data_IF_841974595327
#
_entry.id   IF_841974595327
#
_cell.length_a   1.000
_cell.length_b   1.000
_cell.length_c   1.000
_cell.angle_alpha   90.00
_cell.angle_beta   90.00
_cell.angle_gamma   90.00
#
_symmetry.space_group_name_H-M   'P 1'
#
loop_
_entity.id
_entity.type
_entity.pdbx_description
1 polymer ?
#
# COMPACT_ATOMS: atom_id res chain seq x y z
N UNK A 1 80.19 -5.59 19.22
CA UNK A 1 80.27 -5.61 20.52
C UNK A 1 78.76 -5.87 20.66
N UNK A 2 78.37 -7.35 20.98
CA UNK A 2 78.53 -7.49 22.37
C UNK A 2 77.79 -6.56 23.26
N UNK A 3 76.90 -7.25 24.61
CA UNK A 3 76.34 -8.28 24.83
C UNK A 3 75.13 -8.38 25.92
N UNK A 4 73.82 -8.73 25.67
CA UNK A 4 73.00 -8.87 27.14
C UNK A 4 72.98 -8.29 28.87
N UNK A 5 72.31 -8.60 28.83
CA UNK A 5 71.51 -8.67 30.82
C UNK A 5 71.02 -7.31 31.35
N UNK A 6 69.87 -7.28 31.89
CA UNK A 6 69.14 -8.66 32.41
C UNK A 6 68.06 -7.78 33.62
N UNK A 7 66.57 -8.10 33.62
CA UNK A 7 65.97 -7.76 34.99
C UNK A 7 65.09 -6.94 35.58
N UNK A 8 63.74 -7.99 35.85
CA UNK A 8 62.25 -7.31 35.58
C UNK A 8 61.78 -6.78 36.69
N UNK A 9 61.22 -5.51 36.38
CA UNK A 9 60.24 -5.93 37.42
C UNK A 9 58.66 -5.83 37.07
N UNK A 10 57.49 -5.70 38.01
CA UNK A 10 56.15 -6.38 37.61
C UNK A 10 55.05 -5.31 37.11
N UNK A 11 54.00 -6.18 36.46
CA UNK A 11 53.02 -5.84 36.07
C UNK A 11 51.72 -5.20 36.75
N UNK A 12 50.74 -4.53 36.45
CA UNK A 12 49.66 -4.38 35.89
C UNK A 12 49.66 -3.51 35.43
N UNK A 13 48.18 -2.68 34.43
CA UNK A 13 47.09 -3.78 33.95
C UNK A 13 46.78 -2.72 32.34
N UNK A 14 46.22 -3.11 31.34
CA UNK A 14 44.61 -3.10 31.08
C UNK A 14 44.86 -3.77 29.58
N UNK A 15 44.32 -5.07 29.29
CA UNK A 15 43.94 -5.72 28.47
C UNK A 15 42.80 -4.30 27.90
N UNK A 16 43.26 -3.91 26.69
CA UNK A 16 42.28 -3.40 26.07
C UNK A 16 42.18 -4.10 24.83
N UNK A 17 41.28 -5.56 25.09
CA UNK A 17 40.31 -6.41 24.22
C UNK A 17 39.75 -5.00 23.43
N UNK A 18 40.18 -4.55 22.15
CA UNK A 18 39.34 -3.59 21.25
C UNK A 18 38.76 -5.22 20.72
N UNK A 19 37.50 -5.54 20.88
CA UNK A 19 36.72 -6.40 20.25
C UNK A 19 36.17 -5.43 19.57
N UNK A 20 36.52 -5.40 18.53
CA UNK A 20 35.87 -4.29 17.40
C UNK A 20 34.59 -5.53 16.87
N UNK A 21 33.60 -4.93 18.16
CA UNK A 21 32.12 -5.64 17.35
C UNK A 21 32.07 -4.54 16.21
N UNK A 22 32.47 -5.21 14.86
CA UNK A 22 32.05 -4.68 13.72
C UNK A 22 29.98 -4.80 14.00
N UNK A 23 29.39 -4.19 14.25
CA UNK A 23 28.16 -3.90 14.42
C UNK A 23 27.82 -3.84 12.97
N UNK A 24 27.53 -4.89 11.95
CA UNK A 24 26.71 -4.88 10.48
C UNK A 24 25.17 -4.44 10.87
N UNK A 25 25.77 -2.81 9.93
CA UNK A 25 24.31 -2.13 9.80
C UNK A 25 22.93 -3.42 9.73
N UNK A 26 22.25 -3.17 10.38
CA UNK A 26 20.71 -4.21 10.11
C UNK A 26 20.68 -4.09 8.43
N UNK A 27 20.50 -5.44 7.75
CA UNK A 27 20.51 -5.62 6.27
C UNK A 27 18.40 -5.09 6.39
N UNK A 28 18.80 -3.76 5.48
CA UNK A 28 17.06 -3.54 5.38
C UNK A 28 16.72 -4.51 3.51
N UNK A 29 15.68 -4.85 4.46
CA UNK A 29 14.94 -6.13 3.03
C UNK A 29 13.97 -5.21 2.36
N UNK A 30 13.52 -4.40 1.28
CA UNK A 30 13.06 -4.10 0.80
C UNK A 30 12.61 -4.72 -0.41
N UNK A 31 10.92 -4.95 -0.28
CA UNK A 31 10.33 -5.61 -1.16
C UNK A 31 9.20 -4.96 -1.82
N UNK A 32 8.85 -5.34 -3.23
CA UNK A 32 8.71 -4.31 -3.98
C UNK A 32 7.19 -4.95 -4.95
N UNK A 33 6.21 -5.54 -4.76
CA UNK A 33 5.16 -5.72 -5.35
C UNK A 33 4.38 -5.89 -6.45
N UNK A 34 4.15 -6.26 -7.72
CA UNK A 34 3.28 -5.45 -8.35
C UNK A 34 1.91 -6.23 -7.84
N UNK A 35 0.64 -5.26 -8.23
CA UNK A 35 -0.81 -5.44 -7.20
C UNK A 35 -1.30 -6.34 -8.79
N UNK A 36 -1.66 -5.95 -9.75
CA UNK A 36 -2.40 -6.99 -10.65
C UNK A 36 -2.07 -8.38 -10.77
N UNK A 37 -2.68 -9.18 -11.08
CA UNK A 37 -2.24 -10.73 -11.13
C UNK A 37 -0.84 -11.19 -10.19
N UNK A 38 -1.40 -10.65 -9.34
CA UNK A 38 0.05 -11.17 -8.34
C UNK A 38 -0.55 -10.76 -6.63
N UNK A 39 -1.14 -9.64 -6.66
CA UNK A 39 -1.94 -9.45 -5.13
C UNK A 39 -3.37 -9.48 -5.15
N UNK A 40 -3.58 -9.47 -6.33
CA UNK A 40 -5.14 -9.49 -6.82
C UNK A 40 -5.01 -9.87 -8.16
N UNK A 41 -6.37 -10.77 -8.65
CA UNK A 41 -6.56 -11.12 -9.69
C UNK A 41 -8.03 -10.90 -10.70
N UNK A 42 -7.72 -9.43 -11.16
CA UNK A 42 -9.30 -8.67 -11.06
C UNK A 42 -9.25 -8.59 -12.99
N UNK A 43 -8.03 -8.96 -13.72
CA UNK A 43 -7.84 -8.82 -15.16
C UNK A 43 -7.92 -9.91 -15.69
N UNK A 44 -7.88 -10.79 -15.32
CA UNK A 44 -8.13 -11.94 -15.60
C UNK A 44 -9.12 -12.88 -14.76
N UNK A 45 -9.91 -12.58 -14.00
CA UNK A 45 -11.68 -12.52 -13.45
C UNK A 45 -12.31 -11.46 -14.80
N UNK A 46 -11.84 -10.39 -15.12
CA UNK A 46 -12.77 -9.70 -16.46
C UNK A 46 -12.51 -10.29 -17.36
N UNK A 47 -11.27 -10.82 -17.77
CA UNK A 47 -11.15 -11.47 -19.45
C UNK A 47 -11.64 -13.08 -19.15
N UNK A 48 -11.62 -14.07 -18.25
CA UNK A 48 -12.21 -15.00 -17.92
C UNK A 48 -10.79 -15.79 -18.04
N UNK A 49 -9.97 -14.99 -18.53
CA UNK A 49 -8.32 -16.15 -18.47
C UNK A 49 -7.81 -16.54 -17.07
N UNK A 50 -8.48 -16.89 -16.38
CA UNK A 50 -8.68 -17.17 -14.54
C UNK A 50 -8.88 -19.07 -14.83
N UNK A 51 -9.88 -18.69 -15.70
CA UNK A 51 -10.82 -20.01 -15.38
C UNK A 51 -10.19 -21.25 -16.41
N UNK A 52 -9.59 -20.29 -17.43
CA UNK A 52 -9.17 -21.19 -18.90
C UNK A 52 -7.82 -21.94 -18.44
N UNK A 53 -7.32 -21.64 -17.30
CA UNK A 53 -6.17 -22.03 -17.08
C UNK A 53 -6.58 -23.55 -15.99
N UNK A 54 -7.37 -23.55 -15.68
CA UNK A 54 -8.28 -24.81 -14.70
C UNK A 54 -8.38 -25.90 -15.99
N UNK A 55 -8.45 -26.22 -16.92
CA UNK A 55 -8.86 -27.24 -18.31
C UNK A 55 -10.88 -27.64 -17.96
N UNK A 56 -11.35 -26.06 -17.74
CA UNK A 56 -12.68 -26.64 -17.49
C UNK A 56 -13.40 -26.88 -16.21
N UNK A 57 -12.38 -27.15 -15.14
CA UNK A 57 -13.23 -27.37 -13.52
C UNK A 57 -13.49 -26.00 -13.12
N UNK A 58 -13.37 -25.07 -13.51
CA UNK A 58 -14.08 -23.72 -13.09
C UNK A 58 -14.72 -22.99 -14.19
N UNK A 59 -15.86 -22.33 -13.94
CA UNK A 59 -16.74 -22.03 -13.95
C UNK A 59 -16.22 -20.36 -14.90
N UNK A 60 -16.47 -20.58 -16.04
CA UNK A 60 -15.70 -19.01 -16.52
C UNK A 60 -16.55 -18.02 -16.37
N UNK A 61 -18.11 -18.15 -16.27
CA UNK A 61 -19.04 -17.31 -16.28
C UNK A 61 -19.23 -15.90 -15.32
N UNK A 62 -19.20 -17.68 -14.06
CA UNK A 62 -18.66 -16.63 -12.89
C UNK A 62 -17.81 -16.04 -12.41
N UNK A 63 -16.47 -16.10 -13.02
CA UNK A 63 -15.42 -15.54 -12.44
C UNK A 63 -15.93 -14.14 -13.31
N UNK A 64 -15.79 -14.21 -14.51
CA UNK A 64 -16.39 -12.80 -15.26
C UNK A 64 -17.43 -11.87 -14.63
N UNK A 65 -18.71 -12.56 -13.92
CA UNK A 65 -19.68 -11.80 -13.15
C UNK A 65 -18.70 -11.32 -12.34
N UNK A 66 -18.27 -12.01 -11.40
CA UNK A 66 -17.30 -11.78 -10.16
C UNK A 66 -16.34 -10.46 -10.22
N UNK A 67 -15.41 -10.37 -11.52
CA UNK A 67 -14.97 -9.32 -12.03
C UNK A 67 -15.58 -8.05 -12.63
N UNK A 68 -16.70 -8.07 -12.92
CA UNK A 68 -17.26 -7.00 -13.47
C UNK A 68 -18.07 -6.53 -12.12
N UNK A 69 -18.50 -7.29 -11.03
CA UNK A 69 -18.81 -6.54 -9.68
C UNK A 69 -18.02 -5.80 -9.23
N UNK A 70 -16.62 -6.66 -8.86
CA UNK A 70 -15.45 -5.34 -8.40
C UNK A 70 -14.69 -4.25 -9.17
N UNK A 71 -15.10 -4.41 -10.49
CA UNK A 71 -15.17 -3.29 -11.49
C UNK A 71 -15.83 -1.94 -10.97
N UNK A 72 -16.86 -2.24 -11.16
CA UNK A 72 -18.47 -1.92 -10.81
C UNK A 72 -17.88 -1.24 -8.91
N UNK A 73 -17.73 -1.98 -7.98
CA UNK A 73 -17.86 -1.12 -7.06
C UNK A 73 -16.35 -0.57 -6.49
N UNK A 74 -15.61 -0.58 -7.37
CA UNK A 74 -14.10 -0.03 -7.25
C UNK A 74 -14.45 1.42 -8.03
N UNK A 75 -15.50 1.56 -9.24
CA UNK A 75 -15.40 2.79 -9.70
C UNK A 75 -16.37 3.83 -8.94
N UNK A 76 -17.26 2.67 -8.24
CA UNK A 76 -17.90 3.64 -7.48
C UNK A 76 -17.49 4.03 -6.28
N UNK A 77 -16.61 3.38 -5.37
CA UNK A 77 -16.32 4.37 -4.27
C UNK A 77 -14.93 4.99 -4.89
N UNK A 78 -14.24 5.12 -6.06
CA UNK A 78 -13.47 6.29 -6.60
C UNK A 78 -14.34 7.68 -6.35
N UNK A 79 -15.23 7.59 -7.18
CA UNK A 79 -16.09 8.14 -7.39
C UNK A 79 -16.94 8.78 -5.86
N UNK A 80 -17.28 7.99 -5.39
CA UNK A 80 -18.55 8.38 -4.00
C UNK A 80 -17.24 9.54 -2.93
N UNK A 81 -15.97 8.44 -3.04
CA UNK A 81 -15.39 8.62 -1.49
C UNK A 81 -13.88 9.03 -1.94
N UNK A 82 -13.48 9.15 -3.16
CA UNK A 82 -12.23 9.77 -3.42
C UNK A 82 -11.97 11.01 -4.30
N UNK A 83 -13.24 11.24 -4.68
CA UNK A 83 -13.65 12.50 -5.71
C UNK A 83 -12.61 11.90 -7.13
N UNK A 84 -12.73 10.78 -7.77
CA UNK A 84 -12.34 10.43 -8.76
C UNK A 84 -12.30 11.28 -10.34
N UNK A 85 -13.54 11.44 -10.67
CA UNK A 85 -14.02 12.36 -11.51
C UNK A 85 -13.10 13.76 -11.33
N UNK A 86 -13.21 14.40 -10.36
CA UNK A 86 -12.33 15.71 -9.85
C UNK A 86 -10.49 15.55 -10.19
N UNK A 87 -10.33 14.60 -10.42
CA UNK A 87 -9.12 14.27 -9.56
C UNK A 87 -8.10 13.43 -10.90
N UNK A 88 -9.12 12.60 -11.98
CA UNK A 88 -8.53 11.53 -13.05
C UNK A 88 -7.47 12.06 -13.75
N UNK A 89 -7.35 13.37 -14.20
CA UNK A 89 -6.35 14.23 -14.87
C UNK A 89 -5.30 14.74 -14.28
N UNK A 90 -5.35 14.42 -13.04
CA UNK A 90 -3.76 14.38 -12.32
C UNK A 90 -3.42 13.20 -11.83
N UNK A 91 -3.32 12.22 -12.72
CA UNK A 91 -2.49 10.75 -12.21
C UNK A 91 -1.01 11.11 -11.72
N UNK A 92 -0.69 11.55 -10.73
CA UNK A 92 0.55 11.05 -10.16
C UNK A 92 0.93 9.55 -9.39
N UNK A 93 2.45 9.68 -9.43
CA UNK A 93 2.51 8.02 -8.95
C UNK A 93 2.44 8.27 -7.18
N UNK A 94 2.57 8.97 -6.74
CA UNK A 94 2.53 9.00 -4.84
C UNK A 94 1.68 10.21 -4.25
N UNK A 95 1.11 10.31 -3.61
CA UNK A 95 0.06 10.79 -2.71
C UNK A 95 0.66 12.18 -2.66
N UNK A 96 1.74 12.55 -1.98
CA UNK A 96 2.52 13.55 -1.78
C UNK A 96 3.26 14.48 -2.55
N UNK A 97 2.77 14.31 -4.37
CA UNK A 97 3.01 15.06 -5.35
C UNK A 97 2.74 16.50 -5.22
N UNK A 98 1.72 17.02 -4.27
CA UNK A 98 0.89 17.82 -4.38
C UNK A 98 1.01 19.17 -2.72
N UNK A 99 1.96 17.96 -1.98
CA UNK A 99 2.26 18.65 -0.53
C UNK A 99 2.82 19.92 -0.31
N UNK A 100 3.81 20.40 -1.44
CA UNK A 100 4.01 21.73 -1.51
C UNK A 100 2.92 23.06 -1.66
N UNK A 101 1.48 22.58 -2.13
CA UNK A 101 0.87 23.24 -2.08
C UNK A 101 -0.41 23.27 -1.08
N UNK A 102 -0.03 22.42 -0.37
CA UNK A 102 -1.02 22.31 1.12
C UNK A 102 -0.69 23.47 1.62
N UNK A 103 -1.65 24.46 2.17
CA UNK A 103 -1.45 25.52 3.22
C UNK A 103 -1.69 25.03 4.52
N UNK A 104 -2.23 24.07 4.95
CA UNK A 104 -2.57 23.72 6.07
C UNK A 104 -4.30 23.61 6.90
N UNK A 105 -4.35 24.34 5.42
CA UNK A 105 -6.44 25.11 6.05
C UNK A 105 -7.11 23.80 6.73
N UNK A 106 -7.97 23.90 7.68
CA UNK A 106 -9.01 23.25 8.03
C UNK A 106 -9.77 22.84 6.76
N UNK A 107 -10.34 21.91 7.05
CA UNK A 107 -11.07 21.42 5.42
C UNK A 107 -12.43 21.01 6.10
N UNK A 108 -13.06 20.84 7.65
CA UNK A 108 -14.02 20.50 8.00
C UNK A 108 -15.26 20.91 7.36
N UNK A 109 -15.14 22.38 6.98
CA UNK A 109 -16.67 22.89 6.63
C UNK A 109 -16.29 23.58 5.41
N UNK A 110 -15.16 22.83 4.44
CA UNK A 110 -14.91 23.07 2.97
C UNK A 110 -15.34 22.46 2.15
N UNK A 111 -16.38 23.18 1.48
CA UNK A 111 -17.00 22.84 0.42
C UNK A 111 -16.35 22.25 -1.23
N UNK A 112 -16.31 21.23 -1.16
CA UNK A 112 -15.36 20.67 -2.24
C UNK A 112 -16.20 20.64 -3.77
N UNK A 113 -17.61 20.94 -3.57
CA UNK A 113 -18.56 20.84 -4.87
C UNK A 113 -18.54 22.35 -5.63
N UNK A 114 -18.31 23.25 -4.83
CA UNK A 114 -18.21 24.55 -5.06
C UNK A 114 -17.09 25.34 -5.28
N UNK A 115 -15.74 24.84 -4.66
CA UNK A 115 -14.40 25.48 -4.95
C UNK A 115 -13.83 25.36 -6.18
N UNK A 116 -14.71 24.92 -7.49
CA UNK A 116 -14.13 25.38 -8.61
C UNK A 116 -12.74 24.74 -8.93
N UNK A 117 -12.72 24.09 -8.68
CA UNK A 117 -11.39 22.89 -9.24
C UNK A 117 -11.56 22.37 -10.50
N UNK A 118 -10.20 23.22 -11.29
CA UNK A 118 -10.50 22.60 -12.62
C UNK A 118 -9.31 22.59 -13.63
N UNK A 119 -9.14 22.10 -14.57
CA UNK A 119 -7.72 22.46 -15.58
C UNK A 119 -8.15 23.16 -16.39
N UNK A 120 -6.74 24.35 -16.41
CA UNK A 120 -5.42 24.03 -16.31
C UNK A 120 -5.24 24.22 -14.13
N UNK A 121 -3.97 23.39 -14.17
CA UNK A 121 -3.21 23.46 -12.79
C UNK A 121 -2.39 24.24 -12.32
N UNK A 122 -3.13 25.55 -12.37
CA UNK A 122 -2.28 26.88 -11.81
C UNK A 122 -1.69 26.43 -10.01
N UNK A 123 -1.56 27.25 -9.72
CA UNK A 123 -0.90 26.66 -8.04
C UNK A 123 -2.50 26.92 -7.33
N UNK A 124 -3.00 27.57 -7.96
CA UNK A 124 -4.59 27.82 -7.04
C UNK A 124 -4.88 26.60 -7.01
N UNK A 125 -5.49 26.15 -8.30
CA UNK A 125 -5.95 24.64 -8.74
C UNK A 125 -5.31 23.32 -7.82
N UNK A 126 -3.87 23.81 -7.79
CA UNK A 126 -2.79 22.62 -7.12
C UNK A 126 -3.01 22.16 -5.56
N UNK A 127 -3.39 23.76 -5.28
CA UNK A 127 -3.66 23.63 -3.88
C UNK A 127 -5.40 22.82 -3.19
N UNK A 128 -5.94 23.21 -4.16
CA UNK A 128 -7.49 22.83 -4.23
C UNK A 128 -7.22 20.80 -4.65
N UNK A 129 -6.53 20.72 -5.03
CA UNK A 129 -6.04 19.02 -5.28
C UNK A 129 -5.27 18.35 -4.06
N UNK A 130 -4.59 19.21 -3.84
CA UNK A 130 -4.07 19.22 -2.26
C UNK A 130 -4.52 19.07 -1.31
N UNK A 131 -5.99 19.77 -1.02
CA UNK A 131 -7.07 19.51 -0.05
C UNK A 131 -7.95 17.92 -0.66
N UNK A 132 -8.19 17.66 -1.81
CA UNK A 132 -8.51 16.32 -1.76
C UNK A 132 -7.32 15.14 -1.87
N UNK A 133 -6.26 15.55 -1.91
CA UNK A 133 -5.75 14.36 -1.57
C UNK A 133 -5.29 13.99 -0.22
N UNK A 134 -5.02 15.02 0.89
CA UNK A 134 -4.89 14.65 2.20
C UNK A 134 -6.13 14.77 2.55
N UNK A 135 -7.37 15.09 2.20
CA UNK A 135 -8.63 14.24 2.66
C UNK A 135 -8.78 12.49 2.28
N UNK A 136 -8.26 11.98 1.31
CA UNK A 136 -8.32 11.12 0.42
C UNK A 136 -7.31 9.97 1.15
N UNK A 137 -5.96 10.34 1.50
CA UNK A 137 -5.17 10.00 2.44
C UNK A 137 -5.44 9.53 3.64
N UNK A 138 -6.55 10.58 4.71
CA UNK A 138 -6.83 10.53 5.61
C UNK A 138 -8.10 9.41 5.50
N UNK A 139 -9.00 9.61 4.55
CA UNK A 139 -10.14 8.22 4.51
C UNK A 139 -9.16 6.90 4.05
N UNK A 140 -8.08 7.44 3.80
CA UNK A 140 -7.66 6.04 3.40
C UNK A 140 -7.06 5.31 4.78
N UNK A 141 -6.44 6.33 5.54
CA UNK A 141 -5.87 5.80 6.41
C UNK A 141 -6.73 5.04 7.36
N UNK A 142 -8.02 5.74 7.64
CA UNK A 142 -8.90 5.30 8.52
C UNK A 142 -9.46 3.49 8.03
N UNK A 143 -9.26 3.45 6.94
CA UNK A 143 -9.80 2.54 6.47
C UNK A 143 -11.38 2.48 5.99
N UNK A 144 -11.70 1.59 4.59
CA UNK A 144 -12.77 1.73 4.22
C UNK A 144 -13.73 1.42 5.06
N UNK A 145 -14.00 0.26 6.32
CA UNK A 145 -15.08 0.18 7.24
C UNK A 145 -15.38 1.06 7.63
N UNK A 146 -14.38 1.86 8.36
CA UNK A 146 -15.03 3.31 9.15
C UNK A 146 -15.48 4.29 7.98
N UNK A 147 -15.75 4.16 6.88
CA UNK A 147 -16.13 5.44 5.49
C UNK A 147 -17.59 5.15 5.00
N UNK A 148 -18.04 3.27 5.01
CA UNK A 148 -18.54 2.43 4.69
C UNK A 148 -19.70 2.19 5.50
N UNK A 149 -21.32 2.30 5.08
CA UNK A 149 -22.59 1.90 5.81
C UNK A 149 -22.04 0.15 5.80
N UNK A 150 -23.03 -0.30 6.53
CA UNK A 150 -23.29 -1.59 7.07
C UNK A 150 -23.91 -2.35 6.27
N UNK A 151 -24.32 -1.77 5.16
CA UNK A 151 -24.96 -2.16 3.89
C UNK A 151 -23.54 -2.60 2.87
N UNK A 152 -23.39 -1.97 2.41
CA UNK A 152 -21.78 -1.63 1.67
C UNK A 152 -20.69 -2.61 2.35
N UNK A 153 -20.37 -2.55 3.68
CA UNK A 153 -19.51 -3.33 4.21
C UNK A 153 -19.96 -5.04 4.13
N UNK A 154 -21.02 -5.60 4.28
CA UNK A 154 -21.65 -6.67 3.91
C UNK A 154 -21.37 -6.82 2.62
N UNK A 155 -21.76 -6.66 1.63
CA UNK A 155 -21.56 -6.54 0.55
C UNK A 155 -19.99 -6.44 -0.50
N UNK A 156 -19.28 -5.76 0.47
CA UNK A 156 -18.26 -6.22 -0.21
C UNK A 156 -17.24 -7.25 0.79
N UNK A 157 -17.54 -7.76 2.01
CA UNK A 157 -17.27 -8.69 2.68
C UNK A 157 -17.86 -10.03 1.63
N UNK A 158 -19.09 -10.28 1.33
CA UNK A 158 -20.04 -10.84 0.73
C UNK A 158 -18.82 -11.15 -1.12
N UNK A 159 -18.75 -10.33 -1.37
CA UNK A 159 -17.69 -9.85 -2.81
C UNK A 159 -16.46 -11.01 -2.25
N UNK A 160 -15.62 -10.29 -1.39
CA UNK A 160 -14.38 -10.91 -1.11
C UNK A 160 -14.51 -12.55 -0.99
N UNK A 161 -15.27 -13.00 0.24
CA UNK A 161 -15.00 -14.39 0.32
C UNK A 161 -15.59 -15.11 -1.34
N UNK A 162 -16.45 -15.03 -2.14
CA UNK A 162 -17.17 -15.49 -3.29
C UNK A 162 -15.79 -14.94 -4.21
N UNK A 163 -14.99 -14.83 -3.95
CA UNK A 163 -13.88 -13.97 -4.79
C UNK A 163 -12.65 -15.35 -4.50
N UNK A 164 -12.45 -15.10 -3.06
CA UNK A 164 -11.26 -16.01 -2.63
C UNK A 164 -11.68 -17.65 -2.50
N UNK A 165 -13.32 -17.94 -2.46
CA UNK A 165 -13.35 -19.19 -2.60
C UNK A 165 -13.34 -19.60 -3.80
N UNK A 166 -13.74 -18.85 -5.37
CA UNK A 166 -13.23 -19.09 -6.60
C UNK A 166 -12.25 -18.72 -7.17
N UNK A 167 -10.72 -18.54 -6.11
CA UNK A 167 -10.05 -17.67 -6.86
C UNK A 167 -9.04 -19.08 -5.77
N UNK A 168 -9.53 -20.53 -5.06
CA UNK A 168 -8.90 -21.09 -4.55
C UNK A 168 -7.72 -20.78 -3.64
N UNK A 169 -8.81 -19.61 -2.46
CA UNK A 169 -7.87 -18.90 -1.29
C UNK A 169 -6.71 -17.88 -1.87
N UNK A 170 -6.65 -17.51 -3.23
CA UNK A 170 -5.26 -16.52 -3.86
C UNK A 170 -5.20 -15.10 -2.74
N UNK A 171 -6.43 -15.11 -2.44
CA UNK A 171 -6.70 -13.35 -1.95
C UNK A 171 -5.78 -13.46 -0.15
N UNK A 172 -6.66 -14.19 0.52
CA UNK A 172 -6.39 -14.62 1.81
C UNK A 172 -4.71 -15.25 2.06
N UNK A 173 -4.32 -16.06 0.68
CA UNK A 173 -2.82 -16.18 0.44
C UNK A 173 -2.15 -15.26 0.35
N UNK A 174 -1.99 -14.37 -0.21
CA UNK A 174 -1.57 -13.03 -0.19
C UNK A 174 -1.39 -12.10 0.91
N UNK A 175 -2.57 -12.19 1.65
CA UNK A 175 -2.49 -11.40 3.03
C UNK A 175 -1.58 -12.11 3.85
N UNK A 176 -1.65 -13.72 3.72
CA UNK A 176 -0.75 -14.09 4.97
C UNK A 176 0.74 -14.03 4.41
N UNK A 177 1.05 -14.25 3.30
CA UNK A 177 2.53 -13.69 3.15
C UNK A 177 3.35 -11.96 3.16
N UNK A 178 2.09 -10.98 2.91
CA UNK A 178 2.02 -10.05 3.75
C UNK A 178 2.12 -9.31 4.98
N UNK A 179 1.95 -10.39 5.91
CA UNK A 179 1.61 -10.47 7.00
C UNK A 179 2.63 -10.82 7.83
N UNK A 180 3.79 -11.89 7.38
CA UNK A 180 4.82 -12.70 7.56
C UNK A 180 5.84 -11.23 7.20
N UNK A 181 6.11 -11.07 5.94
CA UNK A 181 6.77 -10.18 5.40
C UNK A 181 6.76 -8.76 6.61
N UNK A 182 5.21 -8.57 6.84
CA UNK A 182 5.54 -7.04 7.64
C UNK A 182 6.09 -7.33 9.12
N UNK A 183 5.62 -8.64 9.68
CA UNK A 183 6.18 -8.82 10.75
C UNK A 183 7.69 -9.19 11.00
N UNK A 184 8.38 -9.32 9.79
CA UNK A 184 9.92 -9.18 9.60
C UNK A 184 10.23 -8.28 10.17
N UNK A 185 9.79 -6.80 9.63
CA UNK A 185 10.15 -5.52 9.98
C UNK A 185 10.16 -5.07 11.58
N UNK A 186 9.58 -6.12 12.18
CA UNK A 186 9.44 -5.65 13.73
C UNK A 186 10.33 -6.64 14.89
N UNK A 187 10.79 -7.21 14.21
CA UNK A 187 11.95 -8.22 15.02
C UNK A 187 13.15 -8.06 14.65
#
# INVERSE_FOLDING_TARGET
MDELMSGNSTIPNQKMKASAKKTLDPITNVYIWDMDETLILLKSLLNGTYAETFNGLKDVQKGVEIGKMWEKYILQVADDIFFYEQIENYNKPFLDALSQYDDGKDLSDYDFNHDGCSSPYDDLNKRKLAYRHRVIAHKYKQGLHNTFDQDMIKLWDDLYDMTDSYTDKWLSSGTLSYDDAAVEQFN
#
